data_IF_720986195798
#
_entry.id   IF_720986195798
#
_cell.length_a   1.000
_cell.length_b   1.000
_cell.length_c   1.000
_cell.angle_alpha   90.00
_cell.angle_beta   90.00
_cell.angle_gamma   90.00
#
_symmetry.space_group_name_H-M   'P 1'
#
loop_
_entity.id
_entity.type
_entity.pdbx_description
1 polymer ?
#
# COMPACT_ATOMS: atom_id res chain seq x y z
N UNK A 1 -34.19 -34.73 24.51
CA UNK A 1 -33.09 -33.62 25.49
C UNK A 1 -34.33 -32.69 26.12
N UNK A 2 -34.27 -32.60 27.03
CA UNK A 2 -35.23 -31.81 28.18
C UNK A 2 -34.90 -30.49 28.26
N UNK A 3 -35.93 -29.44 27.72
CA UNK A 3 -35.78 -28.06 27.33
C UNK A 3 -35.72 -27.39 29.02
N UNK A 4 -36.40 -28.14 29.36
CA UNK A 4 -36.61 -28.07 30.93
C UNK A 4 -35.30 -27.98 32.06
N UNK A 5 -34.19 -28.72 31.45
CA UNK A 5 -32.98 -29.26 32.06
C UNK A 5 -31.97 -28.08 31.89
N UNK A 6 -32.05 -27.44 30.40
CA UNK A 6 -31.00 -26.33 30.15
C UNK A 6 -31.91 -25.19 30.50
N UNK A 7 -33.31 -24.88 31.12
CA UNK A 7 -33.68 -23.88 31.81
C UNK A 7 -33.12 -23.66 32.79
N UNK A 8 -33.48 -24.89 33.64
CA UNK A 8 -32.91 -24.58 35.07
C UNK A 8 -31.40 -24.54 35.12
N UNK A 9 -30.82 -24.90 34.56
CA UNK A 9 -29.26 -24.61 34.31
C UNK A 9 -29.17 -23.07 34.65
N UNK A 10 -29.39 -23.01 33.19
CA UNK A 10 -29.68 -21.07 32.89
C UNK A 10 -29.78 -20.38 34.01
N UNK A 11 -31.09 -20.56 34.49
CA UNK A 11 -31.67 -19.90 35.52
C UNK A 11 -30.67 -20.20 37.18
N UNK A 12 -29.75 -21.28 36.87
CA UNK A 12 -29.24 -21.48 38.42
C UNK A 12 -27.28 -20.58 37.54
N UNK A 13 -27.54 -20.83 36.57
CA UNK A 13 -25.89 -19.77 36.09
C UNK A 13 -26.56 -18.66 36.49
N UNK A 14 -27.35 -18.07 36.04
CA UNK A 14 -27.61 -17.06 36.46
C UNK A 14 -27.78 -16.00 37.91
N UNK A 15 -28.37 -17.13 38.83
CA UNK A 15 -28.70 -17.02 40.22
C UNK A 15 -27.06 -17.07 40.68
N UNK A 16 -26.23 -17.83 40.59
CA UNK A 16 -24.75 -17.60 40.91
C UNK A 16 -23.51 -16.73 40.16
N UNK A 17 -24.19 -15.55 39.58
CA UNK A 17 -23.81 -15.08 38.69
C UNK A 17 -22.70 -15.41 37.79
N UNK A 18 -22.67 -16.35 37.60
CA UNK A 18 -21.34 -17.28 37.11
C UNK A 18 -21.38 -16.47 35.35
N UNK A 19 -22.80 -15.84 34.75
CA UNK A 19 -22.96 -16.05 33.29
C UNK A 19 -22.69 -13.51 33.43
N UNK A 20 -22.60 -13.69 34.68
CA UNK A 20 -22.04 -12.09 34.77
C UNK A 20 -20.79 -12.09 35.04
N UNK A 21 -20.14 -12.78 36.01
CA UNK A 21 -18.49 -12.64 35.88
C UNK A 21 -17.94 -13.30 34.30
N UNK A 22 -18.77 -14.51 33.63
CA UNK A 22 -17.67 -14.49 32.23
C UNK A 22 -17.98 -13.16 31.45
N UNK A 23 -19.51 -12.79 31.33
CA UNK A 23 -19.03 -11.50 30.75
C UNK A 23 -18.54 -10.61 31.28
N UNK A 24 -18.37 -10.26 32.38
CA UNK A 24 -17.66 -8.95 32.90
C UNK A 24 -15.68 -9.28 32.37
N UNK A 25 -15.48 -10.46 32.63
CA UNK A 25 -14.43 -11.12 32.11
C UNK A 25 -13.95 -10.75 30.64
N UNK A 26 -15.08 -11.39 30.10
CA UNK A 26 -14.81 -10.79 28.25
C UNK A 26 -15.01 -9.72 28.21
N UNK A 27 -15.20 -8.85 28.55
CA UNK A 27 -15.50 -7.31 28.36
C UNK A 27 -14.15 -6.54 28.99
N UNK A 28 -13.60 -7.51 30.21
CA UNK A 28 -12.59 -6.96 30.34
C UNK A 28 -11.31 -7.20 29.83
N UNK A 29 -11.15 -8.42 29.19
CA UNK A 29 -10.29 -9.36 28.54
C UNK A 29 -10.42 -8.34 26.78
N UNK A 30 -11.61 -8.04 26.13
CA UNK A 30 -11.88 -7.38 24.77
C UNK A 30 -11.16 -5.61 25.31
N UNK A 31 -11.99 -5.09 26.30
CA UNK A 31 -10.82 -3.81 26.78
C UNK A 31 -9.41 -3.76 26.52
N UNK A 32 -9.16 -4.63 27.45
CA UNK A 32 -7.13 -4.73 27.50
C UNK A 32 -6.70 -5.44 26.10
N UNK A 33 -7.29 -6.00 25.50
CA UNK A 33 -7.52 -6.70 24.13
C UNK A 33 -7.13 -5.26 23.22
N UNK A 34 -8.07 -4.55 23.62
CA UNK A 34 -8.04 -3.27 22.24
C UNK A 34 -7.13 -2.15 23.38
N UNK A 35 -6.87 -1.84 24.14
CA UNK A 35 -6.09 -1.33 24.95
C UNK A 35 -4.78 -1.77 25.08
N UNK A 36 -4.06 -2.76 24.67
CA UNK A 36 -3.30 -3.58 24.18
C UNK A 36 -2.64 -3.26 22.55
N UNK A 37 -4.00 -3.56 22.08
CA UNK A 37 -3.66 -3.02 20.86
C UNK A 37 -3.45 -1.73 20.31
N UNK A 38 -2.16 -1.23 20.52
CA UNK A 38 -2.02 0.09 19.52
C UNK A 38 -2.54 1.12 18.22
N UNK A 39 -3.72 0.89 18.66
CA UNK A 39 -5.09 1.37 17.79
C UNK A 39 -3.57 2.82 16.52
N UNK A 40 -2.32 2.88 16.86
CA UNK A 40 -1.40 4.19 16.07
C UNK A 40 -0.73 2.74 14.90
N UNK A 41 -1.41 1.82 14.62
CA UNK A 41 -1.04 0.83 13.25
C UNK A 41 -1.95 1.39 11.95
N UNK A 42 -1.59 2.71 11.62
CA UNK A 42 -1.84 3.32 10.25
C UNK A 42 -1.73 4.46 10.50
N UNK A 43 -0.94 5.32 11.18
CA UNK A 43 -0.72 7.15 10.83
C UNK A 43 0.18 7.09 9.53
N UNK A 44 0.48 6.32 9.52
CA UNK A 44 1.79 6.17 7.93
C UNK A 44 0.99 6.36 6.54
N UNK A 45 -0.30 5.93 6.67
CA UNK A 45 -1.15 6.16 5.37
C UNK A 45 -2.36 7.16 5.35
N UNK A 46 -2.10 7.78 6.77
CA UNK A 46 -3.42 9.03 7.10
C UNK A 46 -3.42 9.57 5.88
N UNK A 47 -3.21 10.02 4.48
CA UNK A 47 -3.60 10.86 3.86
C UNK A 47 -4.27 10.66 3.68
N UNK A 48 -5.24 12.00 2.69
CA UNK A 48 -6.87 11.52 2.71
C UNK A 48 -6.66 10.38 1.21
N UNK A 49 -7.22 9.06 1.68
CA UNK A 49 -7.86 8.51 0.15
C UNK A 49 -8.26 9.01 -0.77
N UNK A 50 -7.52 8.82 -1.48
CA UNK A 50 -7.91 8.97 -3.21
C UNK A 50 -9.56 9.00 -3.29
N UNK A 51 -10.27 9.45 -3.70
CA UNK A 51 -11.94 9.15 -4.19
C UNK A 51 -11.57 7.40 -4.87
N UNK A 52 -10.67 7.15 -5.95
CA UNK A 52 -10.07 6.19 -7.12
C UNK A 52 -10.05 4.76 -5.59
N UNK A 53 -8.86 5.27 -4.60
CA UNK A 53 -9.19 3.94 -3.57
C UNK A 53 -10.79 3.81 -2.71
N UNK A 54 -11.39 5.07 -2.52
CA UNK A 54 -12.42 4.85 -2.34
C UNK A 54 -13.31 3.79 -2.76
N UNK A 55 -13.51 4.01 -4.08
CA UNK A 55 -14.11 3.57 -5.14
C UNK A 55 -14.03 2.30 -5.41
N UNK A 56 -12.32 1.64 -5.37
CA UNK A 56 -11.96 0.31 -5.48
C UNK A 56 -12.20 -0.37 -4.07
N UNK A 57 -12.07 0.42 -2.79
CA UNK A 57 -12.17 -0.09 -1.78
C UNK A 57 -14.01 -0.65 -1.53
N UNK A 58 -14.72 -0.32 -1.96
CA UNK A 58 -16.16 -0.22 -2.35
C UNK A 58 -16.41 -1.43 -3.53
N UNK A 59 -16.36 -1.11 -4.59
CA UNK A 59 -16.10 -2.36 -5.08
C UNK A 59 -15.73 -4.25 -4.91
N UNK A 60 -14.81 -3.49 -4.23
CA UNK A 60 -14.00 -4.82 -3.52
C UNK A 60 -15.41 -5.26 -2.31
N UNK A 61 -15.65 -4.63 -2.08
CA UNK A 61 -16.76 -4.74 -0.89
C UNK A 61 -17.81 -5.39 -1.14
N UNK A 62 -18.34 -4.62 -2.19
CA UNK A 62 -19.36 -5.49 -2.57
C UNK A 62 -19.60 -6.85 -3.11
N UNK A 63 -18.24 -6.94 -4.15
CA UNK A 63 -17.95 -8.31 -4.58
C UNK A 63 -17.83 -9.79 -3.22
N UNK A 64 -17.35 -9.01 -2.22
CA UNK A 64 -17.08 -9.75 -1.53
C UNK A 64 -18.27 -10.23 -0.71
N UNK A 65 -19.24 -9.40 -0.79
CA UNK A 65 -20.20 -8.99 -0.57
C UNK A 65 -21.40 -9.98 -0.98
N UNK A 66 -21.30 -10.01 -2.36
CA UNK A 66 -22.41 -10.83 -3.36
C UNK A 66 -21.62 -12.12 -3.23
N UNK A 67 -20.58 -12.64 -2.99
CA UNK A 67 -20.16 -14.11 -2.83
C UNK A 67 -20.39 -14.77 -1.56
N UNK A 68 -21.05 -14.18 -0.28
CA UNK A 68 -20.94 -14.29 0.96
C UNK A 68 -19.75 -14.63 1.45
N UNK A 69 -18.80 -14.10 1.44
CA UNK A 69 -17.77 -13.95 2.07
C UNK A 69 -17.23 -12.98 3.33
N UNK A 70 -18.18 -13.94 4.49
CA UNK A 70 -18.75 -12.83 5.39
C UNK A 70 -17.55 -12.69 6.45
N UNK A 71 -16.48 -13.35 6.79
CA UNK A 71 -15.42 -13.34 7.58
C UNK A 71 -14.46 -12.40 6.89
N UNK A 72 -14.13 -12.72 5.52
CA UNK A 72 -12.53 -11.74 4.85
C UNK A 72 -13.32 -10.56 4.36
N UNK A 73 -14.87 -10.13 4.41
CA UNK A 73 -15.66 -8.75 4.39
C UNK A 73 -15.56 -8.11 6.00
N UNK A 74 -16.23 -8.91 6.62
CA UNK A 74 -15.42 -8.34 7.78
C UNK A 74 -13.91 -7.67 8.66
N UNK A 75 -12.90 -8.35 8.09
CA UNK A 75 -11.55 -8.10 7.96
C UNK A 75 -11.56 -7.07 7.44
N UNK A 76 -12.13 -6.97 6.23
CA UNK A 76 -11.47 -6.13 4.94
C UNK A 76 -12.23 -4.61 5.58
N UNK A 77 -13.76 -4.41 6.37
CA UNK A 77 -14.14 -3.43 6.72
C UNK A 77 -13.21 -3.00 7.95
N UNK A 78 -12.71 -3.84 8.92
CA UNK A 78 -11.89 -3.49 9.72
C UNK A 78 -10.58 -2.87 9.29
N UNK A 79 -9.76 -2.83 8.28
CA UNK A 79 -8.72 -2.29 7.40
C UNK A 79 -8.86 -1.33 6.58
N UNK A 80 -10.34 -0.90 5.98
CA UNK A 80 -10.94 -0.23 5.58
C UNK A 80 -12.10 1.05 6.10
N UNK A 81 -11.57 2.08 6.70
CA UNK A 81 -12.32 3.09 7.67
C UNK A 81 -13.52 3.67 7.25
N UNK A 82 -13.62 3.68 5.86
CA UNK A 82 -14.41 4.48 5.17
C UNK A 82 -15.46 2.97 4.59
N UNK A 83 -15.39 2.00 4.57
CA UNK A 83 -16.38 0.79 4.53
C UNK A 83 -17.21 0.75 5.60
N UNK A 84 -17.21 1.34 6.89
CA UNK A 84 -18.39 1.75 8.09
C UNK A 84 -20.24 1.55 7.54
N UNK A 85 -20.01 1.54 6.69
CA UNK A 85 -21.70 2.45 5.75
C UNK A 85 -22.19 1.65 4.29
N UNK A 86 -21.12 0.55 4.32
CA UNK A 86 -21.81 -0.24 3.09
C UNK A 86 -23.04 -0.66 3.03
N UNK A 87 -23.64 -1.21 4.39
CA UNK A 87 -25.21 -1.46 4.34
C UNK A 87 -26.05 -0.31 4.11
N UNK A 88 -25.42 1.25 4.14
CA UNK A 88 -26.46 2.01 3.75
C UNK A 88 -26.73 2.43 1.94
N UNK A 89 -25.84 2.03 1.56
CA UNK A 89 -25.44 2.26 -0.15
C UNK A 89 -26.37 0.68 -0.63
N UNK A 90 -27.00 -0.35 0.13
CA UNK A 90 -27.78 -0.82 -0.35
C UNK A 90 -29.13 -0.69 -0.85
N UNK A 91 -30.08 -1.12 -1.80
CA UNK A 91 -31.38 -0.51 -1.70
C UNK A 91 -31.75 -1.60 -0.88
N UNK A 92 -32.51 -1.20 -0.11
CA UNK A 92 -33.72 -1.95 0.98
C UNK A 92 -34.62 -2.79 0.16
N UNK A 93 -34.02 -3.74 -0.16
CA UNK A 93 -35.41 -5.12 -0.98
C UNK A 93 -35.81 -6.25 -0.08
N UNK A 94 -36.32 -7.02 -0.43
CA UNK A 94 -36.90 -8.14 -0.03
C UNK A 94 -35.92 -9.36 0.43
N UNK A 95 -36.21 -10.35 0.95
CA UNK A 95 -34.74 -11.14 1.43
C UNK A 95 -34.65 -11.93 0.19
N UNK A 96 -34.94 -11.97 -1.27
CA UNK A 96 -34.15 -12.65 -2.55
C UNK A 96 -33.35 -11.10 -3.74
N UNK A 97 -33.47 -10.29 -3.21
CA UNK A 97 -32.69 -9.60 -3.86
C UNK A 97 -31.81 -9.25 -3.46
N UNK A 98 -30.53 -9.87 -4.16
CA UNK A 98 -28.97 -9.72 -3.93
C UNK A 98 -28.78 -8.16 -4.33
N UNK A 99 -27.92 -7.72 -2.75
CA UNK A 99 -27.88 -6.63 -1.97
C UNK A 99 -26.84 -5.62 -3.04
N UNK A 100 -28.09 -5.09 -4.06
CA UNK A 100 -27.51 -4.13 -5.03
C UNK A 100 -26.59 -2.76 -4.67
N UNK A 101 -25.76 -2.25 -5.07
CA UNK A 101 -25.23 -0.47 -4.75
C UNK A 101 -26.54 -0.20 -5.24
N UNK A 102 -26.40 1.20 -5.01
CA UNK A 102 -27.79 2.32 -5.11
C UNK A 102 -27.13 2.67 -6.57
N UNK A 103 -28.03 3.37 -7.55
CA UNK A 103 -27.91 3.98 -8.78
C UNK A 103 -26.96 4.95 -8.47
N UNK A 104 -27.39 5.91 -7.58
CA UNK A 104 -26.83 6.82 -7.61
C UNK A 104 -24.77 6.50 -7.57
N UNK A 105 -24.34 5.34 -6.63
CA UNK A 105 -23.31 4.86 -6.24
C UNK A 105 -22.51 4.35 -7.89
N UNK A 106 -23.44 3.77 -8.18
CA UNK A 106 -22.93 3.34 -8.96
C UNK A 106 -22.49 4.21 -10.39
N UNK A 107 -23.03 5.23 -10.70
CA UNK A 107 -23.04 6.49 -11.56
C UNK A 107 -21.63 7.18 -11.18
N UNK A 108 -21.62 7.29 -9.92
CA UNK A 108 -20.04 8.13 -9.23
C UNK A 108 -19.17 7.24 -9.40
N UNK A 109 -19.29 5.84 -9.44
CA UNK A 109 -18.09 4.86 -9.07
C UNK A 109 -17.34 5.00 -10.75
N UNK A 110 -18.35 5.15 -11.65
CA UNK A 110 -18.13 4.76 -13.16
C UNK A 110 -17.42 5.98 -13.46
N UNK A 111 -18.43 7.04 -13.15
CA UNK A 111 -17.25 8.95 -13.38
C UNK A 111 -16.00 8.78 -12.54
N UNK A 112 -15.44 8.15 -11.60
CA UNK A 112 -14.43 8.13 -10.88
C UNK A 112 -13.71 7.40 -11.21
N UNK A 113 -13.89 7.07 -11.58
CA UNK A 113 -12.94 5.38 -12.89
C UNK A 113 -12.58 5.94 -14.56
N UNK A 114 -13.32 7.25 -14.39
CA UNK A 114 -13.28 7.88 -15.80
C UNK A 114 -14.53 7.14 -17.11
N UNK A 115 -15.48 6.30 -16.37
CA UNK A 115 -15.88 5.76 -17.32
C UNK A 115 -17.47 6.94 -17.30
N UNK A 116 -17.41 7.47 -18.52
CA UNK A 116 -19.12 8.26 -18.13
C UNK A 116 -20.16 7.87 -18.32
N UNK A 117 -20.99 7.71 -17.27
CA UNK A 117 -22.61 6.68 -17.22
C UNK A 117 -23.20 7.40 -18.57
N UNK A 118 -23.03 8.57 -19.06
CA UNK A 118 -24.08 9.09 -20.26
C UNK A 118 -23.60 8.58 -20.98
N UNK A 119 -22.46 8.10 -21.49
CA UNK A 119 -21.89 7.49 -22.69
C UNK A 119 -22.79 5.87 -22.91
N UNK A 120 -22.68 5.47 -24.25
CA UNK A 120 -23.30 4.06 -24.83
C UNK A 120 -22.23 3.18 -23.18
N UNK A 121 -21.32 2.84 -23.53
CA UNK A 121 -20.52 2.31 -22.78
C UNK A 121 -21.01 2.27 -21.04
N UNK A 122 -21.04 3.10 -20.32
CA UNK A 122 -21.20 3.45 -19.75
C UNK A 122 -22.68 2.94 -18.78
N UNK A 123 -23.88 3.51 -19.73
CA UNK A 123 -25.03 2.75 -20.17
C UNK A 123 -25.55 1.14 -20.40
N UNK A 124 -24.83 0.83 -20.85
CA UNK A 124 -24.20 -0.87 -21.07
C UNK A 124 -23.96 -1.47 -20.41
N UNK A 125 -23.02 -0.74 -19.10
CA UNK A 125 -22.77 -1.02 -17.82
C UNK A 125 -23.27 -1.49 -16.61
N UNK A 126 -24.45 -0.05 -16.49
CA UNK A 126 -25.41 -0.12 -15.89
C UNK A 126 -26.44 -0.96 -15.91
N UNK A 127 -27.15 -1.22 -17.36
CA UNK A 127 -28.00 -2.02 -17.77
C UNK A 127 -27.55 -3.35 -17.58
N UNK A 128 -26.15 -4.11 -17.82
CA UNK A 128 -25.62 -5.44 -17.61
C UNK A 128 -25.82 -5.72 -16.37
N UNK A 129 -24.97 -4.62 -15.13
CA UNK A 129 -25.49 -4.34 -14.00
C UNK A 129 -26.90 -4.53 -13.54
N UNK A 130 -27.45 -3.65 -13.39
CA UNK A 130 -28.95 -4.11 -13.16
C UNK A 130 -29.72 -5.65 -13.59
N UNK A 131 -29.75 -6.09 -14.83
CA UNK A 131 -30.02 -7.43 -15.61
C UNK A 131 -29.29 -8.67 -15.03
N UNK A 132 -28.01 -8.59 -14.61
CA UNK A 132 -27.63 -9.82 -14.22
C UNK A 132 -27.10 -9.22 -12.59
N UNK A 133 -26.83 -10.89 -12.28
CA UNK A 133 -26.25 -11.09 -10.91
C UNK A 133 -25.20 -10.66 -10.06
N UNK A 134 -24.44 -10.36 -11.16
CA UNK A 134 -22.76 -9.98 -11.27
C UNK A 134 -22.89 -8.84 -10.25
N UNK A 135 -21.51 -8.26 -9.58
CA UNK A 135 -21.12 -7.49 -9.04
C UNK A 135 -20.60 -6.52 -9.79
N UNK A 136 -20.64 -5.35 -9.58
CA UNK A 136 -20.25 -4.09 -10.49
C UNK A 136 -18.82 -4.56 -10.89
N UNK A 137 -18.02 -4.87 -10.08
CA UNK A 137 -16.68 -5.06 -10.36
C UNK A 137 -16.41 -6.07 -11.54
N UNK A 138 -17.38 -7.14 -12.11
CA UNK A 138 -16.80 -7.83 -12.70
C UNK A 138 -17.91 -7.24 -13.90
N UNK A 139 -18.86 -6.70 -14.01
CA UNK A 139 -19.26 -5.99 -15.29
C UNK A 139 -18.40 -5.28 -15.81
N UNK A 140 -18.09 -4.64 -15.09
CA UNK A 140 -16.80 -3.37 -15.50
C UNK A 140 -15.71 -4.13 -16.43
N UNK A 141 -15.34 -4.86 -15.21
CA UNK A 141 -13.50 -6.04 -15.92
C UNK A 141 -13.98 -6.99 -17.57
N UNK A 142 -15.81 -7.42 -17.33
CA UNK A 142 -16.29 -7.82 -18.83
C UNK A 142 -15.91 -6.88 -20.01
N UNK A 143 -16.51 -5.69 -19.51
CA UNK A 143 -16.34 -4.67 -20.64
C UNK A 143 -15.06 -4.28 -20.93
N UNK A 144 -14.43 -3.92 -19.74
CA UNK A 144 -12.55 -4.26 -20.13
C UNK A 144 -12.29 -5.46 -20.64
N UNK A 145 -12.76 -6.50 -20.61
CA UNK A 145 -12.14 -7.78 -21.53
C UNK A 145 -12.40 -7.85 -22.93
N UNK A 146 -13.69 -7.42 -23.20
CA UNK A 146 -14.67 -7.47 -24.71
C UNK A 146 -14.24 -6.54 -25.51
N UNK A 147 -13.13 -5.39 -24.97
CA UNK A 147 -12.74 -4.62 -25.69
C UNK A 147 -13.85 -3.43 -26.45
N UNK A 148 -14.84 -3.44 -25.38
CA UNK A 148 -16.11 -2.10 -25.40
C UNK A 148 -15.83 -1.10 -25.39
N UNK A 149 -14.51 -1.17 -23.92
CA UNK A 149 -14.17 0.26 -23.25
C UNK A 149 -12.95 1.22 -24.31
N UNK A 150 -13.69 2.06 -25.29
CA UNK A 150 -13.11 3.07 -25.95
C UNK A 150 -11.99 3.62 -24.77
N UNK A 151 -10.98 3.40 -24.22
CA UNK A 151 -10.37 4.02 -23.60
C UNK A 151 -9.26 5.28 -24.49
N UNK A 152 -10.45 6.61 -24.13
CA UNK A 152 -10.34 8.18 -24.53
C UNK A 152 -9.05 8.05 -23.49
N UNK A 153 -7.71 8.27 -23.82
CA UNK A 153 -6.57 9.00 -23.05
C UNK A 153 -7.18 11.05 -24.14
N UNK A 154 -8.37 11.14 -23.59
CA UNK A 154 -8.66 12.57 -24.25
C UNK A 154 -8.10 13.47 -23.31
N UNK A 155 -7.27 13.99 -23.79
CA UNK A 155 -6.90 15.19 -23.44
C UNK A 155 -7.55 16.26 -22.91
N UNK A 156 -7.91 16.95 -21.85
CA UNK A 156 -8.02 18.07 -21.25
C UNK A 156 -9.32 18.26 -21.89
N UNK A 157 -10.56 17.96 -21.25
CA UNK A 157 -11.85 18.47 -20.71
C UNK A 157 -12.41 18.96 -19.71
N UNK A 158 -12.03 20.38 -19.11
CA UNK A 158 -12.48 20.44 -18.11
C UNK A 158 -13.91 20.38 -18.10
N UNK A 159 -14.00 19.35 -17.40
CA UNK A 159 -15.67 19.21 -16.81
C UNK A 159 -15.52 20.05 -15.80
N UNK A 160 -17.03 20.92 -15.73
CA UNK A 160 -17.46 21.92 -14.69
C UNK A 160 -17.10 21.37 -13.67
N UNK A 161 -16.87 20.86 -13.04
CA UNK A 161 -16.67 20.16 -11.49
C UNK A 161 -16.89 21.65 -10.20
N UNK A 162 -18.56 21.54 -9.95
CA UNK A 162 -18.86 22.33 -8.52
C UNK A 162 -17.58 22.23 -7.59
N UNK A 163 -17.06 23.30 -7.39
CA UNK A 163 -15.52 23.53 -6.75
C UNK A 163 -15.78 23.50 -5.11
N UNK A 164 -15.60 22.48 -4.67
CA UNK A 164 -15.13 22.32 -3.14
C UNK A 164 -13.88 21.69 -3.03
N UNK A 165 -13.51 22.15 -1.47
CA UNK A 165 -12.05 22.57 -0.67
C UNK A 165 -11.38 21.62 -0.90
N UNK A 166 -11.13 20.72 -2.03
CA UNK A 166 -10.22 19.91 -1.86
C UNK A 166 -9.13 19.56 -3.17
N UNK A 167 -9.59 20.75 -3.97
CA UNK A 167 -8.85 20.72 -4.88
C UNK A 167 -7.23 21.15 -4.58
N UNK A 168 -6.16 20.37 -4.05
CA UNK A 168 -5.26 20.87 -3.98
C UNK A 168 -4.70 21.02 -5.49
N UNK A 169 -3.69 21.50 -5.46
CA UNK A 169 -3.03 22.21 -6.96
C UNK A 169 -2.63 20.51 -6.75
N UNK A 170 -2.38 19.52 -7.73
CA UNK A 170 -1.51 18.75 -8.37
C UNK A 170 0.22 19.48 -8.26
N UNK A 171 0.54 18.64 -6.82
CA UNK A 171 1.64 19.11 -5.96
C UNK A 171 2.74 19.22 -7.16
N UNK A 172 3.24 20.64 -7.64
CA UNK A 172 4.67 20.57 -8.16
C UNK A 172 5.51 19.80 -8.27
N UNK A 173 5.60 18.69 -7.27
CA UNK A 173 7.01 17.64 -7.15
C UNK A 173 5.44 16.30 -8.20
N UNK A 174 4.74 16.11 -7.92
CA UNK A 174 3.83 14.99 -8.83
C UNK A 174 4.60 15.00 -10.45
N UNK A 175 4.41 16.80 -10.60
CA UNK A 175 4.68 16.81 -11.84
C UNK A 175 6.00 16.99 -12.03
N UNK A 176 6.99 17.11 -11.39
CA UNK A 176 8.43 16.98 -11.73
C UNK A 176 9.03 15.44 -11.92
N UNK A 177 7.90 14.55 -10.87
CA UNK A 177 8.58 13.25 -10.81
C UNK A 177 7.91 12.42 -11.91
N UNK A 178 7.05 12.44 -12.38
CA UNK A 178 6.24 12.58 -14.14
C UNK A 178 7.41 13.12 -15.21
N UNK A 179 8.49 14.01 -14.82
CA UNK A 179 8.87 14.47 -15.99
C UNK A 179 10.24 13.56 -16.17
N UNK A 180 10.95 13.46 -14.90
CA UNK A 180 11.84 12.52 -14.87
C UNK A 180 11.72 11.02 -15.01
N UNK A 181 10.23 10.44 -14.84
CA UNK A 181 10.26 9.19 -15.48
C UNK A 181 10.13 8.88 -16.99
N UNK A 182 9.65 9.85 -17.11
CA UNK A 182 9.69 10.47 -18.95
C UNK A 182 11.09 10.22 -19.55
N UNK A 183 11.80 11.13 -19.06
CA UNK A 183 13.51 11.15 -19.50
C UNK A 183 13.84 9.87 -19.49
N UNK A 184 13.96 9.24 -18.22
CA UNK A 184 14.54 8.46 -17.78
C UNK A 184 14.01 6.87 -18.79
N UNK A 185 12.23 6.88 -19.06
CA UNK A 185 12.27 6.10 -19.82
C UNK A 185 12.67 6.62 -21.21
N UNK A 186 13.27 7.33 -22.07
CA UNK A 186 13.37 7.89 -23.09
C UNK A 186 14.89 7.69 -23.66
N UNK A 187 15.65 7.73 -22.20
CA UNK A 187 17.10 7.34 -22.39
C UNK A 187 17.28 5.72 -22.41
N UNK A 188 16.35 4.89 -21.72
CA UNK A 188 16.42 3.29 -21.64
C UNK A 188 15.93 3.25 -23.03
N UNK A 189 14.70 3.73 -23.70
CA UNK A 189 14.65 3.60 -24.90
C UNK A 189 15.91 3.50 -26.11
N UNK A 190 16.62 4.97 -26.12
CA UNK A 190 17.63 5.08 -26.93
C UNK A 190 18.89 3.82 -26.54
N UNK A 191 18.96 3.75 -25.16
CA UNK A 191 20.32 2.70 -24.90
C UNK A 191 19.52 1.10 -25.58
N UNK A 192 18.59 0.44 -25.65
CA UNK A 192 17.90 -0.47 -25.94
C UNK A 192 18.59 -0.45 -27.48
N UNK A 193 17.70 0.15 -28.09
CA UNK A 193 18.22 0.77 -29.87
C UNK A 193 19.82 0.73 -29.60
N UNK A 194 20.42 1.27 -29.27
CA UNK A 194 21.97 1.44 -28.99
C UNK A 194 22.71 -0.26 -28.92
N UNK A 195 21.92 -1.05 -28.18
CA UNK A 195 22.12 -2.32 -27.76
C UNK A 195 21.90 -3.49 -29.53
N UNK A 196 20.71 -2.91 -29.91
CA UNK A 196 19.83 -3.83 -31.19
C UNK A 196 21.25 -3.61 -32.28
N UNK A 197 21.30 -2.04 -32.42
CA UNK A 197 22.60 -1.56 -33.12
C UNK A 197 23.97 -2.66 -32.65
N UNK A 198 23.99 -2.68 -31.70
CA UNK A 198 25.71 -3.58 -31.73
C UNK A 198 25.17 -4.83 -31.64
N UNK A 199 23.81 -5.35 -30.95
CA UNK A 199 23.99 -7.19 -31.86
C UNK A 199 23.66 -7.42 -33.11
N UNK A 200 23.32 -5.84 -34.09
CA UNK A 200 23.18 -6.58 -35.28
C UNK A 200 25.11 -6.45 -35.89
N UNK A 201 25.59 -5.24 -35.42
CA UNK A 201 27.36 -5.31 -35.56
C UNK A 201 27.92 -6.26 -35.20
N UNK A 202 27.61 -7.07 -33.96
CA UNK A 202 28.03 -8.41 -33.68
C UNK A 202 27.74 -9.64 -34.79
N UNK A 203 26.63 -10.01 -34.93
CA UNK A 203 26.69 -10.90 -35.70
C UNK A 203 27.22 -10.73 -37.35
N UNK A 204 27.13 -9.26 -37.67
CA UNK A 204 27.88 -9.29 -39.13
C UNK A 204 29.83 -9.59 -38.19
N UNK A 205 30.02 -9.37 -37.31
CA UNK A 205 31.46 -9.61 -37.04
C UNK A 205 31.73 -10.99 -37.38
N UNK A 206 30.44 -12.24 -36.13
CA UNK A 206 30.58 -13.57 -36.41
C UNK A 206 30.75 -13.77 -38.03
N UNK A 207 29.66 -13.07 -38.88
CA UNK A 207 29.41 -13.84 -39.91
C UNK A 207 31.06 -13.42 -40.94
N UNK A 208 31.93 -12.40 -40.53
CA UNK A 208 33.32 -11.83 -40.95
C UNK A 208 34.06 -13.10 -40.68
N UNK A 209 33.98 -13.21 -39.44
CA UNK A 209 35.08 -14.54 -38.56
C UNK A 209 34.69 -16.02 -39.41
N UNK A 210 33.48 -15.71 -39.29
CA UNK A 210 33.38 -17.20 -40.36
C UNK A 210 33.24 -17.51 -41.40
N UNK A 211 33.33 -16.06 -42.51
CA UNK A 211 33.98 -16.50 -43.75
C UNK A 211 35.90 -16.70 -43.82
N UNK A 212 36.41 -15.82 -42.83
CA UNK A 212 37.76 -15.97 -42.81
C UNK A 212 38.20 -17.22 -42.61
N UNK A 213 37.41 -18.00 -41.57
CA UNK A 213 37.67 -19.19 -41.25
C UNK A 213 37.72 -20.40 -42.28
N UNK A 214 36.94 -19.92 -43.11
CA UNK A 214 36.08 -20.50 -44.15
C UNK A 214 37.44 -20.87 -45.31
N UNK A 215 37.55 -19.46 -45.49
CA UNK A 215 38.82 -18.93 -46.47
C UNK A 215 40.11 -19.51 -46.62
N UNK A 216 40.32 -19.55 -44.76
CA UNK A 216 41.55 -20.07 -44.21
C UNK A 216 41.55 -21.90 -44.03
N UNK A 217 40.47 -22.54 -44.26
CA UNK A 217 40.25 -23.77 -44.48
C UNK A 217 40.27 -24.40 -46.01
N UNK A 218 40.24 -23.39 -46.72
CA UNK A 218 39.76 -24.09 -48.06
C UNK A 218 41.69 -23.50 -48.72
N UNK A 219 42.00 -22.62 -47.93
CA UNK A 219 43.47 -22.25 -48.54
C UNK A 219 44.84 -23.40 -47.65
N UNK A 220 44.23 -24.04 -46.76
CA UNK A 220 44.67 -25.34 -46.01
C UNK A 220 44.71 -25.84 -47.02
N UNK A 221 42.93 -26.62 -47.96
CA UNK A 221 43.38 -27.47 -48.80
C UNK A 221 44.34 -27.30 -49.91
N UNK A 222 44.61 -26.16 -50.49
CA UNK A 222 45.25 -25.52 -51.31
C UNK A 222 46.65 -25.91 -51.18
N UNK A 223 47.15 -25.66 -50.16
CA UNK A 223 48.63 -25.79 -49.31
C UNK A 223 49.00 -27.81 -48.98
N UNK A 224 48.10 -28.70 -48.84
CA UNK A 224 48.35 -29.86 -48.46
C UNK A 224 48.83 -30.79 -49.42
N UNK A 225 48.86 -30.09 -51.00
CA UNK A 225 49.61 -31.15 -51.32
C UNK A 225 51.29 -30.09 -51.75
N UNK A 226 51.48 -29.47 -51.15
CA UNK A 226 52.96 -28.91 -51.24
C UNK A 226 53.59 -28.72 -50.23
N UNK A 227 53.49 -28.84 -48.81
CA UNK A 227 54.25 -28.84 -47.52
C UNK A 227 54.16 -29.86 -47.00
N UNK A 228 54.89 -30.62 -47.18
CA UNK A 228 55.68 -32.09 -46.73
C UNK A 228 57.42 -32.00 -46.53
N UNK A 229 58.02 -31.00 -46.24
CA UNK A 229 58.87 -30.38 -45.95
C UNK A 229 59.26 -29.00 -44.53
N UNK A 230 59.73 -29.53 -43.53
CA UNK A 230 59.61 -28.98 -42.46
C UNK A 230 58.37 -28.51 -41.56
N UNK A 231 58.26 -29.07 -40.92
CA UNK A 231 57.84 -29.23 -39.04
C UNK A 231 59.07 -29.19 -38.42
N UNK A 232 58.45 -27.97 -37.59
CA UNK A 232 59.45 -27.76 -36.10
C UNK A 232 59.33 -26.33 -36.13
N UNK A 233 58.25 -25.69 -35.92
CA UNK A 233 58.53 -23.74 -35.32
C UNK A 233 57.53 -23.66 -34.47
N UNK A 234 56.12 -23.92 -35.01
CA UNK A 234 55.00 -23.03 -34.62
C UNK A 234 54.04 -23.28 -33.17
N UNK A 235 54.76 -24.39 -32.48
CA UNK A 235 54.16 -25.18 -30.74
C UNK A 235 54.15 -23.88 -30.21
N UNK A 236 55.03 -22.84 -29.58
CA UNK A 236 55.20 -22.02 -28.97
C UNK A 236 53.95 -21.02 -28.68
N UNK A 237 53.25 -20.48 -29.75
CA UNK A 237 52.21 -19.22 -29.93
C UNK A 237 51.07 -19.07 -29.33
N UNK A 238 50.40 -20.74 -29.14
CA UNK A 238 49.31 -21.23 -28.84
C UNK A 238 49.22 -21.41 -27.05
N UNK A 239 49.96 -21.58 -26.94
CA UNK A 239 50.81 -22.10 -25.17
C UNK A 239 50.53 -20.59 -24.49
N UNK A 240 51.24 -19.54 -24.94
CA UNK A 240 51.12 -18.12 -24.38
C UNK A 240 49.61 -17.64 -24.51
N UNK A 241 48.82 -17.69 -25.35
CA UNK A 241 47.04 -17.25 -25.55
C UNK A 241 46.93 -17.54 -24.66
N UNK A 242 46.74 -19.19 -24.02
CA UNK A 242 45.82 -19.35 -23.45
C UNK A 242 45.86 -19.14 -22.19
N UNK A 243 47.71 -18.92 -21.53
CA UNK A 243 47.98 -18.22 -20.85
C UNK A 243 47.45 -17.29 -20.30
N UNK A 244 47.53 -16.31 -21.16
CA UNK A 244 47.34 -14.65 -21.28
C UNK A 244 45.44 -14.88 -20.48
N UNK A 245 44.73 -15.38 -21.23
CA UNK A 245 43.17 -15.63 -20.96
C UNK A 245 42.90 -16.08 -19.42
N UNK A 246 43.71 -17.25 -19.12
CA UNK A 246 43.64 -17.76 -17.54
C UNK A 246 44.14 -16.80 -16.46
N UNK A 247 44.78 -16.06 -16.63
CA UNK A 247 45.43 -15.38 -16.12
C UNK A 247 44.75 -13.92 -15.49
N UNK A 248 44.04 -13.27 -17.26
CA UNK A 248 42.98 -12.09 -16.49
C UNK A 248 41.96 -12.97 -15.96
N UNK A 249 41.66 -13.97 -15.75
CA UNK A 249 40.37 -14.32 -15.05
C UNK A 249 40.77 -14.75 -14.01
N UNK A 250 41.62 -15.22 -13.08
CA UNK A 250 42.19 -15.25 -12.26
C UNK A 250 42.23 -13.75 -10.86
N UNK A 251 42.46 -12.60 -12.20
CA UNK A 251 42.71 -11.30 -11.70
C UNK A 251 41.45 -10.93 -11.34
N UNK A 252 40.49 -10.60 -12.38
CA UNK A 252 39.18 -10.12 -12.13
C UNK A 252 38.32 -10.91 -11.04
N UNK A 253 39.07 -12.31 -11.00
CA UNK A 253 38.16 -13.32 -9.90
C UNK A 253 38.75 -12.22 -8.40
N UNK A 254 39.99 -12.03 -8.12
CA UNK A 254 40.80 -11.72 -6.72
C UNK A 254 39.98 -10.10 -7.02
N UNK A 255 39.94 -9.32 -7.87
CA UNK A 255 39.30 -8.04 -7.91
C UNK A 255 37.83 -8.46 -7.59
N UNK A 256 36.81 -9.11 -8.01
CA UNK A 256 35.69 -9.14 -7.31
C UNK A 256 35.92 -10.10 -6.20
N UNK A 257 36.47 -10.42 -5.45
CA UNK A 257 36.45 -10.93 -4.28
C UNK A 257 37.32 -9.59 -3.49
N UNK A 258 37.78 -9.27 -3.49
CA UNK A 258 38.32 -7.78 -2.71
C UNK A 258 36.76 -7.06 -2.59
N UNK A 259 36.65 -6.41 -3.75
CA UNK A 259 35.25 -5.80 -3.94
C UNK A 259 34.30 -6.25 -2.91
N UNK A 260 33.97 -7.64 -3.16
CA UNK A 260 33.02 -7.95 -1.95
C UNK A 260 32.78 -8.22 -0.47
N UNK A 261 34.77 -8.33 -0.11
CA UNK A 261 35.00 -7.67 1.40
C UNK A 261 35.33 -6.63 1.64
N UNK A 262 35.21 -5.92 0.82
CA UNK A 262 34.82 -4.23 1.27
C UNK A 262 33.45 -4.11 1.83
N UNK A 263 32.46 -4.40 0.12
CA UNK A 263 31.53 -3.94 0.75
C UNK A 263 30.75 -4.66 1.69
N UNK A 264 31.23 -6.13 2.20
CA UNK A 264 31.18 -6.54 3.70
C UNK A 264 31.62 -5.60 4.89
N UNK A 265 32.70 -4.84 4.61
CA UNK A 265 33.00 -4.73 6.05
C UNK A 265 32.55 -2.70 5.83
N UNK A 266 31.81 -2.47 4.81
CA UNK A 266 31.14 -1.16 4.40
C UNK A 266 30.02 -1.57 5.63
N UNK A 267 29.14 -2.39 5.01
CA UNK A 267 27.60 -3.11 5.85
C UNK A 267 28.70 -3.02 7.17
N UNK A 268 29.19 -3.57 7.48
CA UNK A 268 29.00 -3.83 8.87
C UNK A 268 29.74 -2.46 9.72
N UNK A 269 29.90 -1.35 9.27
CA UNK A 269 30.55 -0.08 9.60
C UNK A 269 29.12 0.56 9.76
N UNK A 270 28.18 0.48 8.94
CA UNK A 270 27.00 1.17 8.95
C UNK A 270 25.83 0.77 9.74
N UNK A 271 26.07 -0.47 9.64
CA UNK A 271 25.56 -1.39 11.13
C UNK A 271 25.62 -1.13 12.86
N UNK A 272 26.74 -0.68 12.68
CA UNK A 272 27.55 -0.15 13.99
C UNK A 272 27.07 1.24 14.38
N UNK A 273 27.19 1.95 13.16
CA UNK A 273 27.28 3.66 12.94
C UNK A 273 25.36 3.24 13.78
N UNK A 274 24.48 2.73 13.01
CA UNK A 274 22.86 2.94 13.15
C UNK A 274 22.79 2.40 14.34
N UNK A 275 23.04 1.26 15.05
CA UNK A 275 23.17 0.61 16.29
C UNK A 275 23.34 1.89 17.49
N UNK A 276 24.54 2.70 17.06
CA UNK A 276 24.79 4.13 18.28
C UNK A 276 24.36 5.41 17.87
N UNK A 277 23.34 5.46 17.03
CA UNK A 277 22.46 6.74 16.52
C UNK A 277 21.17 6.40 17.21
N UNK A 278 20.63 4.71 16.86
CA UNK A 278 19.56 4.70 17.96
C UNK A 278 19.94 4.98 19.62
N UNK A 279 20.74 4.33 19.51
CA UNK A 279 20.76 4.36 21.34
C UNK A 279 20.94 5.85 21.80
N UNK A 280 21.78 6.85 20.82
CA UNK A 280 21.87 8.22 20.90
C UNK A 280 20.48 8.85 21.25
N UNK A 281 19.82 8.61 20.19
CA UNK A 281 18.46 8.63 20.29
C UNK A 281 17.57 8.31 21.44
N UNK A 282 17.24 6.93 22.11
CA UNK A 282 16.71 6.78 22.98
C UNK A 282 17.25 7.28 24.56
N UNK A 283 18.32 7.50 24.30
CA UNK A 283 18.95 8.66 25.35
C UNK A 283 18.61 9.69 25.73
N UNK A 284 18.14 10.72 24.18
CA UNK A 284 17.95 11.87 24.24
C UNK A 284 16.36 11.95 24.44
N UNK A 285 15.59 10.86 24.03
CA UNK A 285 14.19 10.46 24.29
C UNK A 285 13.55 10.63 26.29
N UNK A 286 14.77 10.04 26.97
CA UNK A 286 14.35 9.55 28.01
C UNK A 286 14.93 10.87 29.09
N UNK A 287 16.00 11.80 28.07
CA UNK A 287 16.15 12.92 29.14
C UNK A 287 15.40 13.67 28.61
N UNK A 288 14.22 14.27 28.10
CA UNK A 288 13.44 14.89 27.86
C UNK A 288 12.33 15.05 29.05
N UNK A 289 13.00 16.00 29.91
CA UNK A 289 11.96 16.49 31.13
C UNK A 289 10.51 16.73 30.58
N UNK A 290 9.48 16.34 31.68
CA UNK A 290 7.82 17.21 31.41
C UNK A 290 7.80 18.65 31.77
N UNK A 291 8.23 19.15 30.53
CA UNK A 291 8.13 20.74 30.85
C UNK A 291 6.34 21.06 30.44
N UNK A 292 5.21 20.89 30.84
CA UNK A 292 4.21 22.03 30.35
C UNK A 292 4.98 23.34 29.94
N UNK A 293 4.85 23.43 28.63
CA UNK A 293 4.77 24.52 27.85
C UNK A 293 3.81 24.80 26.78
N UNK A 294 2.84 25.40 27.54
CA UNK A 294 1.76 25.90 26.66
C UNK A 294 2.58 26.95 25.89
N UNK A 295 2.63 26.64 24.26
CA UNK A 295 3.01 27.34 22.85
C UNK A 295 2.10 28.16 21.98
N UNK A 296 2.26 29.52 21.70
CA UNK A 296 1.60 30.26 21.56
C UNK A 296 0.88 30.57 20.14
N UNK A 297 -0.75 30.47 20.19
CA UNK A 297 -0.84 31.03 18.69
C UNK A 297 -0.49 32.29 18.11
N UNK A 298 0.63 32.49 17.09
CA UNK A 298 0.52 33.59 16.18
C UNK A 298 -0.64 33.79 14.85
N UNK A 299 -1.16 34.51 15.35
CA UNK A 299 -2.24 34.97 14.22
C UNK A 299 -1.41 35.04 12.75
N UNK A 300 -2.86 34.74 11.70
CA UNK A 300 -3.56 35.49 10.61
C UNK A 300 -4.78 36.14 10.51
N UNK A 301 -4.74 37.45 11.21
CA UNK A 301 -6.11 38.06 10.73
C UNK A 301 -6.80 38.01 9.49
N UNK A 302 -8.34 37.23 9.45
CA UNK A 302 -9.02 37.55 8.53
C UNK A 302 -10.20 38.61 9.59
N UNK A 303 -10.57 39.71 9.59
CA UNK A 303 -11.95 39.96 9.87
C UNK A 303 -13.13 39.52 9.04
N UNK A 304 -14.14 38.81 9.74
CA UNK A 304 -15.51 38.42 9.37
C UNK A 304 -15.99 38.63 10.43
N UNK A 305 -17.24 39.98 10.56
CA UNK A 305 -18.34 40.11 11.56
C UNK A 305 -19.39 38.91 10.78
N UNK A 306 -19.88 38.18 12.39
CA UNK A 306 -20.94 37.94 12.15
C UNK A 306 -21.66 37.41 13.59
N UNK A 307 -22.39 38.05 14.32
CA UNK A 307 -22.64 37.29 15.16
C UNK A 307 -23.69 36.15 15.38
N UNK A 308 -23.42 35.05 16.46
CA UNK A 308 -24.29 34.26 17.25
C UNK A 308 -23.53 33.62 17.94
N UNK A 309 -22.94 34.29 19.10
CA UNK A 309 -22.06 33.70 20.14
C UNK A 309 -23.38 33.52 21.31
N UNK A 310 -23.86 32.69 21.34
CA UNK A 310 -24.78 32.19 22.36
C UNK A 310 -24.85 30.57 22.70
N UNK A 311 -25.16 29.84 21.55
CA UNK A 311 -24.90 28.41 21.46
C UNK A 311 -23.39 27.43 21.56
N UNK A 312 -22.55 28.03 21.22
CA UNK A 312 -21.17 27.61 20.97
C UNK A 312 -20.40 27.68 22.25
N UNK A 313 -20.70 28.63 23.28
CA UNK A 313 -19.88 28.84 24.23
C UNK A 313 -20.79 27.85 25.56
N UNK A 314 -22.32 28.03 25.60
CA UNK A 314 -22.92 27.07 25.98
C UNK A 314 -22.66 25.57 26.44
N UNK A 315 -21.83 25.26 25.27
CA UNK A 315 -21.49 23.87 24.71
C UNK A 315 -20.42 23.58 25.40
N UNK A 316 -19.14 24.58 25.49
CA UNK A 316 -17.73 24.56 25.43
C UNK A 316 -18.12 24.95 27.19
N UNK A 317 -19.46 25.61 28.30
CA UNK A 317 -19.10 25.37 29.49
C UNK A 317 -19.68 23.56 29.59
N UNK A 318 -20.83 23.39 29.18
CA UNK A 318 -20.98 22.25 29.86
C UNK A 318 -20.28 20.89 29.53
N UNK A 319 -18.92 21.20 28.13
CA UNK A 319 -18.12 20.21 27.80
C UNK A 319 -17.15 19.85 29.17
N UNK A 320 -16.70 21.35 29.63
CA UNK A 320 -15.89 21.72 31.15
C UNK A 320 -16.32 21.11 32.19
N UNK A 321 -17.37 21.22 32.78
CA UNK A 321 -18.13 21.41 33.85
C UNK A 321 -18.19 19.65 33.93
N UNK A 322 -18.58 19.13 32.67
CA UNK A 322 -18.69 17.48 32.77
C UNK A 322 -17.54 17.35 32.74
N UNK A 323 -16.46 17.43 32.08
CA UNK A 323 -15.00 16.97 32.62
C UNK A 323 -14.51 17.30 34.02
N UNK A 324 -14.58 18.34 34.47
CA UNK A 324 -14.40 18.66 36.29
C UNK A 324 -15.22 17.37 37.04
N UNK A 325 -16.46 17.33 36.64
CA UNK A 325 -17.09 16.03 37.24
C UNK A 325 -16.25 14.76 37.35
N UNK A 326 -15.78 14.43 35.54
CA UNK A 326 -15.34 13.55 35.56
C UNK A 326 -13.95 12.82 36.49
N UNK A 327 -13.05 14.04 36.09
CA UNK A 327 -11.91 14.45 37.15
C UNK A 327 -12.30 14.49 38.63
N UNK A 328 -12.99 14.78 39.45
CA UNK A 328 -13.42 14.36 40.87
C UNK A 328 -13.95 12.63 41.25
N UNK A 329 -14.74 12.09 40.13
CA UNK A 329 -15.17 11.18 40.42
C UNK A 329 -13.74 9.62 39.76
N UNK A 330 -13.00 10.15 38.81
CA UNK A 330 -11.65 9.34 38.91
C UNK A 330 -11.04 9.50 40.13
N UNK A 331 -10.67 11.05 40.88
CA UNK A 331 -10.07 10.94 41.84
C UNK A 331 -10.47 9.89 42.90
N UNK A 332 -12.09 10.49 43.16
CA UNK A 332 -12.39 9.44 44.63
C UNK A 332 -12.24 8.01 43.82
N UNK A 333 -12.75 7.51 42.48
CA UNK A 333 -11.99 5.91 42.28
C UNK A 333 -10.91 5.37 42.74
N UNK A 334 -9.97 6.41 41.93
CA UNK A 334 -8.36 6.51 42.69
C UNK A 334 -8.06 5.99 43.96
N UNK A 335 -9.04 6.99 44.89
CA UNK A 335 -9.09 7.05 46.39
C UNK A 335 -9.43 5.63 46.92
N UNK A 336 -10.81 5.42 46.54
CA UNK A 336 -11.36 3.95 46.97
C UNK A 336 -10.54 3.16 46.78
N UNK A 337 -9.61 2.81 45.18
CA UNK A 337 -9.15 1.61 44.99
C UNK A 337 -7.59 1.80 46.14
N UNK A 338 -7.21 2.96 46.34
CA UNK A 338 -5.94 3.11 47.06
C UNK A 338 -6.16 2.82 48.99
N UNK A 339 -7.48 2.84 49.06
CA UNK A 339 -7.70 2.48 50.26
C UNK A 339 -8.16 1.19 50.66
N UNK A 340 -9.41 0.57 49.31
CA UNK A 340 -9.24 -0.92 49.32
C UNK A 340 -7.81 -1.75 49.53
N UNK A 341 -6.81 -1.18 48.80
CA UNK A 341 -5.12 -1.76 48.82
C UNK A 341 -4.81 -1.68 50.41
N UNK A 342 -4.33 -0.37 50.61
CA UNK A 342 -4.23 0.13 51.67
C UNK A 342 -4.38 -0.06 53.44
N UNK A 343 -5.85 -0.78 53.10
CA UNK A 343 -6.31 -1.50 54.25
C UNK A 343 -6.76 -0.16 55.43
N UNK A 344 -6.74 0.78 55.13
CA UNK A 344 -7.29 1.98 56.15
C UNK A 344 -8.58 1.91 55.59
N UNK A 345 -9.94 2.03 57.02
CA UNK A 345 -10.45 2.22 57.63
C UNK A 345 -11.06 4.08 56.92
N UNK A 346 -12.31 3.74 56.08
CA UNK A 346 -12.76 5.43 55.92
C UNK A 346 -13.04 6.25 56.76
#
# INVERSE_FOLDING_TARGET
>A
MNSDYYSTIYAWFEKCGIISDVRTHLRHNLVNALKSTDMTLNKDNSGPKSAKQYIYDLLIAEYLWNHNYAYTLSVFASEAPLLVNIRKHVKPGSEDDKQKLQNDYVTHALETLGIRPDEPDGQSIIADYDNNDMPLLLTILKFIYTGKLSYTYSARTEVKNCQTQTDFKISEDILREKRKIINARKKLQNEQDSYKIFETNLKKLQEELAKVQQELSSKNEEKVTQIRTHEVSTQTEVIDSEKIIINNCDDEKRQLQSLAQEQQLRIEELTLRAIRLSRQLEEVQLLKPVIEVTRPVFSKTLTTVLSESSSTDDIIQDAKQRLKRLEEESFKADQSYFNCITGLPL
#
